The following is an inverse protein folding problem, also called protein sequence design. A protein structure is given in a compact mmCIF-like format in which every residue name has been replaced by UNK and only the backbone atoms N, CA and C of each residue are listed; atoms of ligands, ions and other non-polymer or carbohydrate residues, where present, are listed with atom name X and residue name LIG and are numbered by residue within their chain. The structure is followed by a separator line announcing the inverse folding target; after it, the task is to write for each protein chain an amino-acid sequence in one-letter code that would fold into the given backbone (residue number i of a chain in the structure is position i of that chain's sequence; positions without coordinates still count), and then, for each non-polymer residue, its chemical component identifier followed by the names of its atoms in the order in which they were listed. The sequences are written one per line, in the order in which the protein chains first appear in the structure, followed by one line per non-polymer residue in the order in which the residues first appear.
data_IF_006779090940
#
_entry.id   IF_006779090940
#
_cell.length_a   1.000
_cell.length_b   1.000
_cell.length_c   1.000
_cell.angle_alpha   90.00
_cell.angle_beta   90.00
_cell.angle_gamma   90.00
#
_symmetry.space_group_name_H-M   'P 1'
#
loop_
_entity.id
_entity.type
_entity.pdbx_description
1 polymer ?
#
# COMPACT_ATOMS: atom_id res chain seq x y z
N UNK A 1 5.24 49.70 -45.49
CA UNK A 1 6.22 49.53 -45.37
C UNK A 1 7.46 50.65 -44.31
N UNK A 2 6.81 50.14 -42.88
CA UNK A 2 7.71 50.93 -41.97
C UNK A 2 7.36 49.51 -40.68
N UNK A 3 8.54 49.11 -40.26
CA UNK A 3 9.17 48.13 -39.28
C UNK A 3 8.41 48.48 -37.99
N UNK A 4 8.09 47.83 -37.03
CA UNK A 4 7.82 48.14 -35.69
C UNK A 4 8.36 46.66 -34.95
N UNK A 5 9.89 47.25 -34.12
CA UNK A 5 9.98 46.04 -33.12
C UNK A 5 9.71 45.77 -31.65
N UNK A 6 10.63 44.88 -30.97
CA UNK A 6 9.66 44.34 -29.79
C UNK A 6 10.44 45.14 -28.68
N UNK A 7 9.80 45.62 -27.46
CA UNK A 7 9.88 45.85 -25.75
C UNK A 7 9.95 44.91 -25.05
N UNK A 8 10.93 44.09 -24.64
CA UNK A 8 10.86 43.57 -23.62
C UNK A 8 10.62 44.25 -22.18
N UNK A 9 9.82 44.10 -21.30
CA UNK A 9 9.60 44.30 -19.79
C UNK A 9 9.62 43.41 -19.07
N UNK A 10 10.61 43.21 -18.33
CA UNK A 10 10.59 41.98 -17.10
C UNK A 10 9.74 42.24 -15.82
N UNK A 11 9.19 41.43 -15.16
CA UNK A 11 8.46 42.10 -14.00
C UNK A 11 9.60 41.24 -12.77
N UNK A 12 9.78 41.64 -11.67
CA UNK A 12 10.75 42.03 -10.63
C UNK A 12 9.67 41.25 -9.01
N UNK A 13 10.57 40.52 -8.40
CA UNK A 13 9.56 39.92 -7.61
C UNK A 13 9.24 40.62 -6.19
N UNK A 14 7.83 41.10 -5.69
CA UNK A 14 7.43 41.91 -4.89
C UNK A 14 7.48 40.77 -3.44
N UNK A 15 8.41 41.41 -2.33
CA UNK A 15 8.41 40.80 -0.83
C UNK A 15 7.27 41.34 -0.66
N UNK A 16 6.60 39.63 -0.14
CA UNK A 16 4.91 40.04 0.88
C UNK A 16 5.37 39.59 2.58
N UNK A 17 5.28 40.77 2.68
CA UNK A 17 5.49 40.78 4.43
C UNK A 17 3.67 41.00 4.89
N UNK A 18 3.83 40.02 5.43
CA UNK A 18 2.50 39.74 6.55
C UNK A 18 2.82 38.98 8.05
N UNK A 19 2.87 39.82 8.69
CA UNK A 19 3.48 39.47 9.60
C UNK A 19 1.81 39.67 10.52
N UNK A 20 1.27 38.52 11.44
CA UNK A 20 -0.44 38.49 11.66
C UNK A 20 -0.18 38.44 13.21
N UNK A 21 0.03 39.62 14.29
CA UNK A 21 0.73 39.16 15.56
C UNK A 21 -1.16 38.93 16.45
N UNK A 22 -2.29 38.22 16.33
CA UNK A 22 -2.47 37.99 17.68
C UNK A 22 -3.45 36.20 17.50
N UNK A 23 -2.69 35.41 17.65
CA UNK A 23 -3.41 34.00 18.16
C UNK A 23 -3.19 33.95 19.58
N UNK A 24 -4.69 33.86 20.35
CA UNK A 24 -4.42 33.22 21.44
C UNK A 24 -5.04 31.96 21.23
N UNK A 25 -4.63 30.91 22.60
CA UNK A 25 -5.10 29.63 22.21
C UNK A 25 -5.84 29.79 23.39
N UNK A 26 -7.26 29.51 22.70
CA UNK A 26 -8.79 28.95 23.19
C UNK A 26 -8.74 27.75 23.53
N UNK A 27 -8.85 27.27 25.24
CA UNK A 27 -8.50 26.46 25.71
C UNK A 27 -10.19 25.63 25.09
N UNK A 28 -9.90 24.56 24.05
CA UNK A 28 -11.03 23.85 23.82
C UNK A 28 -11.14 22.78 25.27
N UNK A 29 -12.11 22.65 26.34
CA UNK A 29 -12.59 22.06 26.82
C UNK A 29 -13.51 20.64 26.23
N UNK A 30 -12.90 19.61 26.13
CA UNK A 30 -13.39 18.21 25.40
C UNK A 30 -14.04 17.38 26.13
N UNK A 31 -15.71 17.77 26.47
CA UNK A 31 -16.46 17.02 26.88
C UNK A 31 -17.16 16.17 26.04
N UNK A 32 -16.69 15.05 25.99
CA UNK A 32 -16.73 13.87 24.78
C UNK A 32 -18.24 12.94 25.31
N UNK A 33 -19.08 13.13 24.79
CA UNK A 33 -20.68 12.00 25.44
C UNK A 33 -20.06 11.01 25.49
N UNK A 34 -20.56 9.99 26.49
CA UNK A 34 -20.49 8.68 26.54
C UNK A 34 -21.68 8.31 25.60
N UNK A 35 -21.31 8.08 24.83
CA UNK A 35 -22.07 6.95 24.08
C UNK A 35 -21.86 5.19 24.34
N UNK A 36 -23.02 5.08 24.69
CA UNK A 36 -23.05 3.22 24.46
C UNK A 36 -22.76 2.67 23.32
N UNK A 37 -21.45 2.68 23.00
CA UNK A 37 -21.01 1.43 21.43
C UNK A 37 -21.75 0.84 21.66
N UNK A 38 -22.09 0.40 20.76
CA UNK A 38 -22.91 -1.19 20.41
C UNK A 38 -21.54 -2.12 20.41
N UNK A 39 -22.26 -3.86 21.36
CA UNK A 39 -20.63 -4.51 22.12
C UNK A 39 -20.51 -5.18 20.58
N UNK A 40 -18.93 -4.92 20.24
CA UNK A 40 -18.33 -5.53 19.10
C UNK A 40 -19.20 -6.71 18.53
N UNK A 41 -18.94 -7.09 17.35
CA UNK A 41 -19.49 -8.61 17.31
C UNK A 41 -18.92 -9.55 17.66
N UNK A 42 -17.26 -9.55 17.86
CA UNK A 42 -16.88 -10.24 18.65
C UNK A 42 -17.21 -10.80 19.79
N UNK A 43 -17.26 -9.26 20.67
CA UNK A 43 -18.25 -9.92 22.39
C UNK A 43 -19.55 -10.66 21.86
N UNK A 44 -19.74 -10.38 21.35
CA UNK A 44 -21.70 -11.38 21.07
C UNK A 44 -21.30 -12.71 20.59
N UNK A 45 -19.98 -13.15 19.52
CA UNK A 45 -20.13 -14.63 19.80
C UNK A 45 -19.17 -14.91 20.42
N UNK A 46 -18.20 -14.64 21.61
CA UNK A 46 -17.85 -15.05 22.35
C UNK A 46 -18.19 -15.22 23.56
N UNK A 47 -19.38 -14.59 23.68
CA UNK A 47 -19.84 -14.96 25.24
C UNK A 47 -20.87 -15.82 25.26
N UNK A 48 -21.65 -16.59 24.55
CA UNK A 48 -22.15 -17.94 24.63
C UNK A 48 -21.16 -19.07 24.74
N UNK A 49 -19.99 -18.90 23.88
CA UNK A 49 -18.71 -20.18 23.84
C UNK A 49 -18.48 -20.25 25.63
N UNK A 50 -18.09 -18.66 25.93
CA UNK A 50 -17.24 -18.69 27.43
C UNK A 50 -18.47 -19.47 27.98
N UNK A 51 -19.71 -19.45 28.28
CA UNK A 51 -20.37 -19.35 29.28
C UNK A 51 -20.49 -21.30 29.15
N UNK A 52 -20.48 -21.94 28.26
CA UNK A 52 -20.56 -23.32 27.96
C UNK A 52 -18.89 -23.91 29.31
N UNK A 53 -17.49 -23.31 29.00
CA UNK A 53 -16.63 -23.44 29.65
C UNK A 53 -15.78 -22.68 30.73
N UNK A 54 -17.01 -22.01 31.17
CA UNK A 54 -16.49 -21.33 32.54
C UNK A 54 -16.97 -22.14 33.52
N UNK A 55 -15.80 -22.00 35.07
CA UNK A 55 -16.16 -22.35 36.21
C UNK A 55 -16.08 -21.32 37.13
N UNK A 56 -17.13 -20.97 37.83
CA UNK A 56 -17.12 -19.73 38.79
C UNK A 56 -16.95 -18.25 38.54
N UNK A 57 -17.26 -18.05 36.67
CA UNK A 57 -17.48 -16.91 36.12
C UNK A 57 -15.87 -16.65 35.83
N UNK A 58 -14.84 -17.77 35.52
CA UNK A 58 -13.76 -17.56 35.32
C UNK A 58 -13.41 -19.20 34.02
N UNK A 59 -12.39 -19.15 33.33
CA UNK A 59 -12.30 -19.94 32.23
C UNK A 59 -11.06 -20.71 32.62
N UNK A 60 -10.96 -22.04 33.14
CA UNK A 60 -9.93 -22.35 33.11
C UNK A 60 -8.53 -22.63 31.39
N UNK A 61 -7.59 -22.60 31.77
CA UNK A 61 -6.27 -22.45 30.69
C UNK A 61 -6.44 -23.64 29.65
N UNK A 62 -6.51 -24.80 30.21
CA UNK A 62 -6.56 -26.34 29.98
C UNK A 62 -8.07 -26.10 28.51
N UNK A 63 -8.84 -24.90 28.92
CA UNK A 63 -10.18 -25.03 27.90
C UNK A 63 -10.27 -24.04 26.93
N UNK A 64 -9.02 -22.75 26.86
CA UNK A 64 -8.94 -21.75 26.17
C UNK A 64 -8.55 -22.31 24.93
N UNK A 65 -7.65 -23.57 24.35
CA UNK A 65 -7.41 -24.16 23.46
C UNK A 65 -8.96 -24.14 22.48
N UNK A 66 -10.31 -24.80 23.26
CA UNK A 66 -11.54 -25.05 22.38
C UNK A 66 -12.01 -24.08 22.31
N UNK A 67 -12.14 -22.66 23.30
CA UNK A 67 -12.10 -21.82 23.25
C UNK A 67 -12.18 -21.03 21.85
N UNK A 68 -10.90 -21.00 21.71
CA UNK A 68 -10.18 -19.99 20.02
C UNK A 68 -10.50 -20.84 19.11
N UNK A 69 -10.51 -22.15 18.99
CA UNK A 69 -10.95 -23.12 17.99
C UNK A 69 -12.36 -22.61 17.65
N UNK A 70 -13.20 -23.08 18.48
CA UNK A 70 -14.68 -22.49 18.25
C UNK A 70 -14.74 -21.07 17.87
N UNK A 71 -14.09 -20.19 18.09
CA UNK A 71 -13.63 -18.54 18.00
C UNK A 71 -13.42 -18.64 16.17
N UNK A 72 -12.99 -19.36 15.69
CA UNK A 72 -12.21 -19.71 14.67
C UNK A 72 -10.80 -19.07 14.01
N UNK A 73 -10.01 -18.97 15.87
CA UNK A 73 -8.08 -18.95 15.82
C UNK A 73 -7.78 -20.58 16.09
N UNK A 74 -8.21 -21.17 15.65
CA UNK A 74 -7.11 -22.57 15.54
C UNK A 74 -6.13 -22.99 15.11
N UNK A 75 -5.60 -23.33 15.57
CA UNK A 75 -4.03 -23.51 15.12
C UNK A 75 -2.85 -23.17 15.16
N UNK A 76 -3.10 -21.95 15.70
CA UNK A 76 -1.77 -20.34 16.60
C UNK A 76 -1.36 -20.88 17.71
N UNK A 77 -0.22 -20.92 17.71
CA UNK A 77 0.94 -20.69 18.72
C UNK A 77 0.38 -19.48 19.75
N UNK A 78 -0.83 -19.75 20.42
CA UNK A 78 -1.34 -19.04 21.60
C UNK A 78 -0.66 -18.68 23.20
N UNK A 79 0.57 -19.47 23.40
CA UNK A 79 1.32 -19.40 24.74
C UNK A 79 1.91 -18.37 24.89
N UNK A 80 2.86 -17.86 23.60
CA UNK A 80 2.98 -15.97 24.12
C UNK A 80 2.25 -15.25 24.37
N UNK A 81 1.28 -15.09 23.37
CA UNK A 81 0.25 -13.87 23.71
C UNK A 81 -0.62 -14.68 25.38
N UNK A 82 -0.71 -15.43 25.79
CA UNK A 82 -1.62 -15.81 26.67
C UNK A 82 -0.41 -15.00 27.89
N UNK A 83 0.84 -15.29 27.79
CA UNK A 83 1.23 -14.66 28.93
C UNK A 83 1.16 -13.26 29.13
N UNK A 84 1.10 -12.21 28.06
CA UNK A 84 1.00 -11.26 27.51
C UNK A 84 -0.50 -10.71 28.24
N UNK A 85 -1.20 -11.14 28.09
CA UNK A 85 -2.75 -11.02 28.70
C UNK A 85 -2.97 -11.27 30.20
N UNK A 86 -2.24 -12.80 30.49
CA UNK A 86 -2.39 -13.03 31.74
C UNK A 86 -1.76 -12.61 32.56
N UNK A 87 -0.12 -12.49 32.23
CA UNK A 87 0.80 -12.32 33.04
C UNK A 87 1.15 -14.13 33.56
N UNK A 88 2.51 -14.43 34.37
CA UNK A 88 2.98 -15.56 34.64
C UNK A 88 2.17 -16.30 36.21
N UNK A 89 2.12 -17.42 35.96
CA UNK A 89 1.39 -18.37 36.69
C UNK A 89 -0.29 -18.24 37.14
N UNK A 90 -0.52 -17.79 36.43
CA UNK A 90 -2.28 -17.95 36.21
C UNK A 90 -2.97 -18.87 35.66
N UNK A 91 -3.97 -19.42 36.26
CA UNK A 91 -4.32 -21.03 35.83
C UNK A 91 -5.96 -20.72 35.24
N UNK A 92 -6.29 -19.47 35.43
CA UNK A 92 -7.72 -18.76 34.52
C UNK A 92 -7.90 -17.85 33.99
N UNK A 93 -8.90 -17.26 33.17
CA UNK A 93 -8.83 -16.20 32.74
C UNK A 93 -10.42 -15.93 32.88
N UNK A 94 -10.21 -14.29 32.79
CA UNK A 94 -12.01 -13.50 32.79
C UNK A 94 -11.92 -13.79 31.36
N UNK A 95 -13.29 -13.47 31.10
CA UNK A 95 -14.41 -12.96 29.98
C UNK A 95 -13.18 -12.34 29.03
N UNK A 96 -13.20 -11.02 29.79
CA UNK A 96 -12.41 -9.87 28.95
C UNK A 96 -10.66 -9.91 28.30
N UNK A 97 -10.83 -10.85 29.45
CA UNK A 97 -8.92 -11.43 28.79
C UNK A 97 -9.06 -12.41 27.86
N UNK A 98 -10.27 -13.67 27.80
CA UNK A 98 -10.76 -14.37 26.72
C UNK A 98 -10.55 -13.48 25.41
N UNK A 99 -11.54 -12.60 25.55
CA UNK A 99 -11.97 -11.62 24.17
C UNK A 99 -10.90 -11.08 23.79
N UNK A 100 -9.72 -10.39 24.12
CA UNK A 100 -8.57 -9.51 23.62
C UNK A 100 -7.98 -10.80 23.58
N UNK A 101 -7.50 -12.12 23.97
CA UNK A 101 -6.76 -13.05 23.33
C UNK A 101 -7.14 -13.47 21.84
N UNK A 102 -8.75 -13.73 21.81
CA UNK A 102 -9.17 -13.57 20.47
C UNK A 102 -8.95 -12.76 19.84
N UNK A 103 -8.98 -11.41 20.10
CA UNK A 103 -9.06 -9.96 19.11
C UNK A 103 -7.45 -10.17 18.83
N UNK A 104 -6.52 -9.85 19.40
CA UNK A 104 -5.51 -10.52 19.13
C UNK A 104 -4.85 -10.89 18.36
N UNK A 105 -5.30 -12.69 18.61
CA UNK A 105 -5.02 -13.50 17.65
C UNK A 105 -5.90 -13.58 15.79
N UNK A 106 -6.79 -12.94 16.26
CA UNK A 106 -7.90 -12.47 14.63
C UNK A 106 -7.14 -11.26 14.17
N UNK A 107 -6.57 -9.88 14.76
CA UNK A 107 -5.31 -9.46 14.40
C UNK A 107 -4.49 -9.55 13.60
N UNK A 108 -3.78 -11.26 14.48
CA UNK A 108 -2.86 -11.73 13.59
C UNK A 108 -3.17 -12.35 12.89
N UNK A 109 -4.09 -13.57 12.63
CA UNK A 109 -4.71 -14.22 11.70
C UNK A 109 -5.29 -13.37 10.45
N UNK A 110 -5.28 -11.91 10.32
CA UNK A 110 -6.72 -11.03 9.79
C UNK A 110 -7.28 -11.83 8.90
N UNK A 111 -8.53 -10.39 8.47
CA UNK A 111 -9.82 -11.40 8.36
C UNK A 111 -9.90 -12.16 6.88
N UNK A 112 -9.68 -13.42 7.21
CA UNK A 112 -10.24 -14.66 5.72
C UNK A 112 -11.76 -14.39 5.67
N UNK A 113 -11.61 -13.18 4.95
CA UNK A 113 -13.45 -13.48 4.19
C UNK A 113 -13.27 -14.11 2.88
N UNK A 114 -13.43 -15.80 3.16
CA UNK A 114 -14.51 -16.09 1.87
C UNK A 114 -14.96 -15.80 0.69
N UNK A 115 -14.48 -14.59 -0.01
CA UNK A 115 -14.82 -14.12 -0.98
C UNK A 115 -13.35 -13.77 -1.90
N UNK A 116 -14.02 -14.42 -2.96
CA UNK A 116 -12.64 -14.29 -4.34
C UNK A 116 -11.48 -14.13 -4.09
N UNK A 117 -10.42 -15.75 -4.10
CA UNK A 117 -9.07 -15.10 -4.08
C UNK A 117 -8.36 -14.64 -5.21
N UNK A 118 -8.66 -13.07 -4.50
CA UNK A 118 -7.17 -12.47 -5.02
C UNK A 118 -6.42 -12.92 -3.76
N UNK A 119 -5.25 -13.37 -4.18
CA UNK A 119 -4.03 -13.75 -3.86
C UNK A 119 -3.32 -12.97 -2.81
N UNK A 120 -3.55 -13.10 -1.47
CA UNK A 120 -2.04 -13.20 -0.84
C UNK A 120 -1.24 -13.46 -1.44
N UNK A 121 -0.57 -13.15 -2.67
CA UNK A 121 0.44 -13.09 -2.96
C UNK A 121 1.32 -12.55 -2.60
N UNK A 122 2.39 -13.36 -1.97
CA UNK A 122 3.34 -12.86 -1.04
C UNK A 122 4.04 -11.53 -2.23
N UNK A 123 3.92 -10.32 -1.74
CA UNK A 123 5.14 -9.45 -1.35
C UNK A 123 6.30 -9.24 -1.18
N UNK A 124 6.63 -10.39 -0.33
CA UNK A 124 8.22 -10.94 -0.67
C UNK A 124 8.21 -11.46 -2.31
N UNK A 125 8.21 -10.52 -2.83
CA UNK A 125 8.74 -10.59 -4.42
C UNK A 125 9.56 -10.39 -4.00
N UNK A 126 10.68 -12.02 -4.00
CA UNK A 126 11.83 -12.68 -3.02
C UNK A 126 13.16 -11.87 -2.81
N UNK A 127 13.35 -11.73 -2.01
CA UNK A 127 14.93 -11.47 -1.43
C UNK A 127 16.13 -11.60 -1.80
N UNK A 128 15.46 -12.39 -2.78
CA UNK A 128 16.32 -13.89 -3.37
C UNK A 128 16.93 -13.75 -5.01
N UNK A 129 16.64 -13.09 -6.01
CA UNK A 129 16.76 -12.96 -7.35
C UNK A 129 17.71 -11.78 -7.48
N UNK A 130 17.96 -10.95 -6.83
CA UNK A 130 19.24 -9.60 -6.98
C UNK A 130 20.13 -10.16 -6.01
N UNK A 131 20.06 -10.74 -5.08
CA UNK A 131 20.98 -11.99 -4.63
C UNK A 131 21.78 -12.81 -4.68
N UNK A 132 21.17 -13.61 -5.43
CA UNK A 132 21.64 -14.97 -6.72
C UNK A 132 22.99 -14.31 -7.38
N UNK A 133 21.83 -13.08 -8.38
CA UNK A 133 23.23 -12.41 -9.28
C UNK A 133 24.88 -12.26 -8.59
N UNK A 134 24.83 -11.59 -7.22
CA UNK A 134 25.97 -11.37 -6.76
C UNK A 134 26.91 -12.29 -6.31
N UNK A 135 26.72 -13.74 -6.31
CA UNK A 135 27.02 -14.94 -6.20
C UNK A 135 27.30 -15.58 -6.93
N UNK A 136 27.52 -15.47 -8.28
CA UNK A 136 27.11 -16.86 -9.16
C UNK A 136 28.46 -16.44 -9.98
N UNK A 137 29.33 -15.72 -9.75
CA UNK A 137 30.53 -15.46 -11.02
C UNK A 137 31.81 -15.25 -10.33
N UNK A 138 32.27 -15.27 -9.17
CA UNK A 138 33.35 -14.92 -8.12
C UNK A 138 34.20 -16.38 -7.87
N UNK A 139 33.96 -17.24 -8.99
CA UNK A 139 34.78 -18.34 -8.23
C UNK A 139 36.27 -17.98 -8.37
N UNK A 140 36.80 -17.07 -8.78
CA UNK A 140 38.16 -16.95 -8.72
C UNK A 140 38.48 -16.04 -7.42
N UNK A 141 37.95 -15.58 -6.78
CA UNK A 141 38.02 -14.96 -5.39
C UNK A 141 38.02 -16.28 -4.56
N UNK A 142 37.46 -16.99 -4.33
CA UNK A 142 37.50 -18.70 -3.71
C UNK A 142 38.31 -19.40 -3.94
N UNK A 143 38.80 -19.67 -4.87
CA UNK A 143 39.68 -20.41 -5.43
C UNK A 143 41.34 -20.04 -5.41
N UNK A 144 41.19 -18.71 -5.67
CA UNK A 144 42.57 -18.00 -5.62
C UNK A 144 43.08 -18.27 -6.72
N UNK A 145 43.07 -18.78 -7.76
CA UNK A 145 43.82 -19.43 -9.12
C UNK A 145 42.88 -18.43 -10.53
N UNK A 146 43.32 -17.32 -10.55
CA UNK A 146 43.66 -17.25 -11.66
C UNK A 146 43.35 -18.34 -13.09
N UNK A 147 43.38 -18.29 -13.78
CA UNK A 147 42.56 -19.36 -14.96
C UNK A 147 43.64 -18.67 -15.91
N UNK A 148 45.17 -18.84 -15.53
CA UNK A 148 45.91 -18.83 -17.00
C UNK A 148 45.53 -19.84 -17.81
N UNK A 149 45.59 -19.62 -19.01
CA UNK A 149 45.35 -20.47 -20.50
C UNK A 149 46.76 -21.50 -20.15
N UNK A 150 46.46 -22.81 -20.04
CA UNK A 150 47.58 -23.46 -19.43
C UNK A 150 48.31 -23.94 -21.00
N UNK A 151 48.18 -23.49 -22.43
CA UNK A 151 49.05 -22.91 -23.67
C UNK A 151 49.90 -21.84 -23.35
N UNK A 152 49.34 -20.45 -22.78
CA UNK A 152 50.36 -19.87 -22.27
C UNK A 152 51.07 -19.77 -21.62
N UNK A 153 51.23 -20.70 -20.24
CA UNK A 153 51.95 -20.70 -19.33
C UNK A 153 53.02 -21.86 -19.99
N UNK A 154 52.38 -22.92 -20.81
CA UNK A 154 53.46 -23.37 -21.18
C UNK A 154 54.66 -23.27 -22.53
N UNK A 155 54.41 -22.19 -23.58
CA UNK A 155 54.55 -21.52 -23.81
C UNK A 155 55.82 -19.95 -23.16
N UNK A 156 55.38 -19.78 -22.01
CA UNK A 156 56.20 -18.84 -21.41
C UNK A 156 57.21 -19.72 -20.72
N UNK A 157 57.07 -21.05 -20.21
CA UNK A 157 57.76 -21.81 -20.07
C UNK A 157 59.26 -22.14 -20.40
N UNK A 158 58.73 -22.41 -21.89
CA UNK A 158 59.68 -22.93 -23.17
C UNK A 158 60.60 -21.89 -23.75
N UNK A 159 59.87 -20.83 -23.87
CA UNK A 159 60.63 -19.61 -23.94
C UNK A 159 62.08 -19.04 -22.54
N UNK A 160 61.67 -19.18 -21.35
CA UNK A 160 62.31 -19.58 -20.60
C UNK A 160 63.56 -20.22 -20.23
N UNK A 161 62.75 -21.66 -20.83
CA UNK A 161 63.95 -22.69 -20.75
C UNK A 161 64.99 -22.64 -22.08
N UNK A 162 64.45 -22.07 -23.68
CA UNK A 162 64.92 -21.71 -24.53
C UNK A 162 66.09 -20.80 -24.30
N UNK A 163 66.16 -18.95 -23.33
CA UNK A 163 66.65 -17.97 -23.32
C UNK A 163 67.80 -18.73 -22.13
N UNK A 164 67.66 -19.59 -21.18
CA UNK A 164 68.43 -20.49 -20.51
C UNK A 164 69.85 -20.87 -21.08
N UNK A 165 69.22 -21.95 -22.21
CA UNK A 165 70.03 -22.67 -23.13
C UNK A 165 71.44 -21.71 -23.77
N UNK A 166 69.98 -20.81 -24.05
CA UNK A 166 71.07 -19.44 -25.14
C UNK A 166 71.92 -18.76 -24.32
N UNK A 167 71.41 -18.73 -22.82
CA UNK A 167 72.78 -17.85 -22.35
C UNK A 167 74.10 -19.03 -21.74
N UNK A 168 73.73 -20.31 -21.98
CA UNK A 168 74.60 -21.50 -21.76
C UNK A 168 75.54 -21.44 -23.01
N UNK A 169 75.28 -21.37 -24.03
CA UNK A 169 75.74 -21.28 -25.31
C UNK A 169 76.41 -20.40 -25.58
N UNK A 170 76.43 -18.70 -25.07
CA UNK A 170 76.86 -17.74 -25.60
C UNK A 170 76.31 -17.05 -26.24
N UNK A 171 75.12 -17.36 -27.19
CA UNK A 171 74.47 -16.59 -27.99
C UNK A 171 73.31 -15.58 -27.46
N UNK A 172 74.08 -14.54 -26.81
CA UNK A 172 73.51 -13.84 -25.95
C UNK A 172 72.27 -13.03 -26.87
N UNK A 173 72.35 -12.40 -28.53
CA UNK A 173 71.20 -11.87 -29.03
C UNK A 173 69.94 -12.33 -29.08
N UNK A 174 70.05 -13.75 -29.29
CA UNK A 174 68.55 -14.63 -28.93
C UNK A 174 68.41 -15.05 -27.31
N UNK A 175 69.17 -15.23 -26.72
CA UNK A 175 68.60 -14.87 -25.25
C UNK A 175 67.93 -13.51 -25.39
N UNK A 176 68.63 -12.54 -25.62
CA UNK A 176 68.20 -11.34 -25.27
C UNK A 176 66.44 -10.85 -26.37
N UNK A 177 66.63 -11.75 -27.83
CA UNK A 177 65.93 -11.20 -28.11
C UNK A 177 64.27 -12.47 -27.07
N UNK A 178 64.50 -13.33 -26.67
CA UNK A 178 63.82 -14.52 -26.22
C UNK A 178 62.92 -13.51 -24.73
N UNK A 179 64.01 -13.18 -23.88
CA UNK A 179 63.81 -11.97 -23.14
C UNK A 179 62.72 -11.24 -23.43
N UNK A 180 63.12 -10.66 -24.30
CA UNK A 180 61.94 -9.31 -24.94
C UNK A 180 60.88 -9.97 -25.00
N UNK A 181 60.29 -10.76 -25.72
CA UNK A 181 58.88 -11.64 -25.77
C UNK A 181 58.64 -12.37 -25.15
N UNK A 182 59.35 -12.52 -23.51
CA UNK A 182 59.14 -12.92 -22.54
C UNK A 182 58.04 -12.20 -21.96
N UNK A 183 58.94 -11.02 -21.82
CA UNK A 183 58.52 -9.35 -21.11
C UNK A 183 57.03 -9.07 -21.93
N UNK A 184 56.96 -9.33 -23.31
CA UNK A 184 55.97 -8.22 -24.26
C UNK A 184 54.94 -9.49 -23.75
N UNK A 185 55.00 -10.56 -23.57
CA UNK A 185 53.75 -11.65 -23.39
C UNK A 185 53.18 -11.68 -22.11
N UNK A 186 54.01 -11.32 -21.14
CA UNK A 186 53.20 -10.81 -20.06
C UNK A 186 53.24 -10.03 -19.59
N UNK A 187 53.14 -8.58 -20.28
CA UNK A 187 52.34 -7.14 -20.39
C UNK A 187 51.10 -7.71 -21.12
N UNK A 188 51.27 -8.79 -22.23
CA UNK A 188 49.71 -8.86 -22.70
C UNK A 188 49.11 -9.75 -21.90
N UNK A 189 49.80 -10.54 -21.51
CA UNK A 189 48.70 -11.35 -20.32
C UNK A 189 47.93 -10.21 -19.18
N UNK A 190 49.02 -9.67 -18.91
CA UNK A 190 48.08 -8.59 -17.69
C UNK A 190 47.46 -8.23 -17.97
N UNK A 191 47.64 -7.22 -19.52
CA UNK A 191 46.11 -6.39 -20.49
C UNK A 191 45.18 -7.58 -20.45
N UNK A 192 45.17 -8.78 -21.07
CA UNK A 192 43.98 -9.69 -21.16
C UNK A 192 43.38 -9.38 -20.29
N UNK A 193 44.15 -9.97 -18.60
CA UNK A 193 43.22 -10.09 -17.23
C UNK A 193 42.79 -9.20 -16.55
N UNK A 194 43.29 -7.93 -17.08
CA UNK A 194 42.41 -6.39 -16.53
C UNK A 194 41.20 -6.49 -17.83
N UNK A 195 41.44 -6.76 -18.53
CA UNK A 195 40.22 -6.60 -19.58
C UNK A 195 39.15 -7.67 -19.11
N UNK A 196 39.67 -8.82 -19.30
CA UNK A 196 38.52 -9.88 -18.67
C UNK A 196 37.66 -9.39 -17.56
N UNK A 197 38.32 -9.07 -16.60
CA UNK A 197 37.87 -8.39 -15.42
C UNK A 197 37.17 -7.77 -15.61
N UNK A 198 37.19 -6.26 -16.66
CA UNK A 198 36.95 -5.09 -16.35
C UNK A 198 35.07 -5.22 -17.27
N UNK A 199 35.28 -6.58 -18.66
CA UNK A 199 34.44 -7.46 -18.99
C UNK A 199 33.16 -7.60 -18.53
N UNK A 200 33.29 -8.50 -17.41
CA UNK A 200 33.15 -9.59 -16.42
C UNK A 200 32.06 -8.47 -15.43
N UNK A 201 32.83 -7.18 -14.38
CA UNK A 201 32.14 -6.33 -14.13
C UNK A 201 30.87 -5.69 -14.80
N UNK A 202 31.34 -5.44 -16.08
CA UNK A 202 30.61 -4.62 -16.87
C UNK A 202 28.97 -5.72 -17.00
N UNK A 203 29.48 -6.76 -17.25
CA UNK A 203 28.30 -7.61 -17.81
C UNK A 203 27.47 -8.19 -15.89
N UNK A 204 28.07 -8.69 -15.08
CA UNK A 204 27.66 -8.40 -13.32
C UNK A 204 26.14 -7.49 -13.30
N UNK A 205 27.27 -6.07 -13.48
CA UNK A 205 26.40 -5.09 -13.60
C UNK A 205 25.03 -4.98 -14.43
N UNK A 206 25.08 -5.15 -16.03
CA UNK A 206 23.91 -5.49 -16.89
C UNK A 206 23.06 -6.35 -16.34
N UNK A 207 23.42 -7.71 -15.76
CA UNK A 207 22.64 -8.30 -15.23
C UNK A 207 21.66 -8.17 -13.97
N UNK A 208 22.23 -7.03 -13.37
CA UNK A 208 21.58 -6.69 -12.12
C UNK A 208 20.68 -5.52 -12.54
N UNK A 209 20.88 -4.72 -13.42
CA UNK A 209 20.03 -4.06 -14.10
C UNK A 209 19.04 -4.53 -15.03
N UNK A 210 19.28 -5.49 -15.41
CA UNK A 210 18.20 -6.53 -16.08
C UNK A 210 16.98 -7.21 -15.20
N UNK A 211 17.85 -7.64 -14.41
CA UNK A 211 16.62 -8.10 -13.47
C UNK A 211 16.27 -7.19 -12.69
N UNK A 212 16.43 -6.15 -12.48
CA UNK A 212 16.02 -5.02 -11.76
C UNK A 212 14.30 -4.34 -12.32
N UNK A 213 14.65 -4.30 -13.96
CA UNK A 213 13.86 -4.05 -14.89
C UNK A 213 12.81 -4.36 -15.35
N UNK A 214 13.27 -6.00 -14.89
CA UNK A 214 12.04 -6.77 -15.62
C UNK A 214 11.01 -6.98 -14.17
N UNK A 215 11.49 -7.22 -12.68
CA UNK A 215 10.67 -6.61 -11.86
C UNK A 215 10.36 -5.27 -11.74
N UNK A 216 10.27 -4.68 -12.26
CA UNK A 216 9.93 -3.22 -11.92
C UNK A 216 8.45 -3.62 -13.22
N UNK A 217 9.06 -3.79 -14.23
CA UNK A 217 7.72 -4.48 -15.19
C UNK A 217 7.16 -5.39 -14.35
N UNK A 218 7.39 -6.36 -13.86
CA UNK A 218 5.77 -7.23 -12.72
C UNK A 218 5.35 -6.34 -11.92
N UNK A 219 6.23 -5.28 -11.20
CA UNK A 219 5.77 -4.15 -10.06
C UNK A 219 4.24 -3.39 -10.58
N UNK A 220 5.05 -2.57 -11.45
CA UNK A 220 4.26 -2.00 -12.66
C UNK A 220 2.71 -2.79 -13.01
N UNK A 221 2.86 -3.73 -13.56
CA UNK A 221 1.80 -4.40 -14.00
C UNK A 221 0.84 -5.00 -12.73
N UNK A 222 1.41 -5.24 -11.72
CA UNK A 222 0.58 -5.50 -10.79
C UNK A 222 0.11 -4.69 -9.95
N UNK A 223 0.77 -3.23 -9.77
CA UNK A 223 0.02 -2.42 -9.36
C UNK A 223 -1.40 -1.87 -10.50
N UNK A 224 -1.11 -1.51 -11.36
CA UNK A 224 -1.73 -1.05 -12.48
C UNK A 224 -3.10 -2.32 -12.29
N UNK A 225 -2.89 -3.74 -12.42
CA UNK A 225 -3.88 -4.32 -12.03
C UNK A 225 -4.91 -3.74 -10.85
N UNK A 226 -3.94 -4.11 -9.83
CA UNK A 226 -4.47 -3.06 -8.18
C UNK A 226 -5.48 -2.51 -8.03
N UNK A 227 -5.26 -1.18 -8.96
CA UNK A 227 -5.90 0.35 -9.43
C UNK A 227 -7.29 0.16 -10.03
N UNK A 228 -6.99 -0.77 -11.46
CA UNK A 228 -7.75 -1.27 -12.05
C UNK A 228 -9.37 -2.11 -11.22
N UNK A 229 -8.87 -3.04 -10.46
CA UNK A 229 -9.89 -3.70 -9.93
C UNK A 229 -10.63 -2.52 -8.47
N UNK A 230 -9.87 -2.08 -8.35
CA UNK A 230 -9.94 -0.59 -7.23
C UNK A 230 -11.11 -0.03 -7.58
N UNK A 231 -10.79 0.73 -9.07
CA UNK A 231 -11.41 1.66 -9.74
C UNK A 231 -12.73 0.61 -10.13
N UNK A 232 -12.70 -0.37 -10.98
CA UNK A 232 -14.19 -1.56 -11.16
C UNK A 232 -15.24 -1.46 -9.81
N UNK A 233 -14.10 -1.62 -8.97
CA UNK A 233 -15.11 -1.93 -7.58
C UNK A 233 -15.61 -0.88 -6.97
N UNK A 234 -15.16 0.61 -6.80
CA UNK A 234 -16.08 1.52 -6.87
C UNK A 234 -17.07 2.06 -7.54
N UNK A 235 -16.45 2.09 -9.15
CA UNK A 235 -17.48 2.12 -10.07
C UNK A 235 -18.84 1.02 -10.12
N UNK A 236 -18.82 -0.02 -9.87
CA UNK A 236 -19.81 -0.75 -8.96
C UNK A 236 -20.46 0.05 -8.17
N UNK A 237 -19.84 -0.08 -6.90
CA UNK A 237 -20.17 0.81 -5.70
C UNK A 237 -21.17 1.42 -6.04
N UNK A 238 -20.91 2.78 -6.86
CA UNK A 238 -21.47 4.11 -7.38
C UNK A 238 -22.63 3.49 -8.01
N UNK A 239 -22.79 3.02 -8.63
CA UNK A 239 -23.95 2.24 -9.60
C UNK A 239 -24.87 1.38 -8.66
N UNK A 240 -24.54 0.90 -7.72
CA UNK A 240 -25.55 -0.19 -6.82
C UNK A 240 -26.35 1.17 -6.02
N UNK A 241 -25.67 2.26 -5.25
CA UNK A 241 -25.83 3.16 -4.79
C UNK A 241 -27.01 3.81 -5.44
N UNK A 242 -26.71 4.24 -6.88
CA UNK A 242 -27.79 4.61 -7.81
C UNK A 242 -28.45 4.39 -7.63
N UNK A 243 -28.87 3.49 -8.01
CA UNK A 243 -30.08 1.81 -8.35
C UNK A 243 -30.60 2.10 -7.41
N UNK A 244 -30.38 2.29 -5.92
CA UNK A 244 -30.26 1.93 -4.84
C UNK A 244 -31.33 3.56 -4.50
N UNK A 245 -30.75 4.62 -4.57
CA UNK A 245 -31.23 5.76 -3.95
C UNK A 245 -32.85 5.96 -5.31
N UNK A 246 -32.33 5.27 -6.63
CA UNK A 246 -34.07 5.04 -7.41
C UNK A 246 -35.20 4.73 -7.67
N UNK A 247 -34.64 3.36 -6.88
CA UNK A 247 -35.93 2.78 -5.98
C UNK A 247 -36.61 3.42 -4.63
N UNK A 248 -35.52 3.54 -4.16
CA UNK A 248 -35.87 4.23 -2.75
C UNK A 248 -36.37 6.06 -3.03
N UNK A 249 -36.35 6.51 -4.17
CA UNK A 249 -37.12 7.38 -4.74
C UNK A 249 -38.23 7.13 -4.78
N UNK A 250 -38.42 5.93 -5.97
CA UNK A 250 -40.13 5.75 -6.84
C UNK A 250 -41.02 5.01 -5.76
N UNK A 251 -40.48 4.11 -4.56
CA UNK A 251 -41.22 4.21 -3.16
C UNK A 251 -41.35 5.12 -2.36
N UNK A 252 -40.62 6.35 -2.55
CA UNK A 252 -40.68 7.51 -1.20
C UNK A 252 -42.10 7.99 -2.14
N UNK A 253 -42.47 8.32 -3.23
CA UNK A 253 -43.23 8.93 -4.76
C UNK A 253 -44.65 8.03 -4.08
N UNK A 254 -44.44 6.96 -4.48
CA UNK A 254 -45.67 5.95 -3.97
C UNK A 254 -46.39 6.09 -2.63
N UNK A 255 -45.44 6.32 -1.56
CA UNK A 255 -45.69 6.32 -0.07
C UNK A 255 -46.29 7.87 -0.25
N UNK A 256 -46.06 8.92 -0.63
CA UNK A 256 -46.43 10.23 -0.82
C UNK A 256 -47.94 10.03 -1.55
N UNK A 257 -48.07 9.32 -2.33
CA UNK A 257 -48.96 9.55 -3.44
C UNK A 257 -50.26 8.96 -2.77
N UNK A 258 -49.77 7.57 -1.74
CA UNK A 258 -51.10 7.24 -1.17
C UNK A 258 -51.26 7.94 0.43
N UNK A 259 -50.40 8.58 0.80
CA UNK A 259 -50.80 9.05 2.05
C UNK A 259 -51.29 10.44 1.47
N UNK A 260 -51.76 10.90 0.29
CA UNK A 260 -53.08 12.19 0.31
C UNK A 260 -53.81 12.11 1.19
N UNK A 261 -54.04 13.08 1.85
CA UNK A 261 -55.52 13.34 2.56
C UNK A 261 -56.56 13.67 2.04
N UNK A 262 -57.90 12.85 2.53
CA UNK A 262 -59.00 13.06 1.90
C UNK A 262 -59.40 14.21 2.44
N UNK A 263 -60.53 14.66 1.83
CA UNK A 263 -60.61 16.24 1.93
C UNK A 263 -60.89 16.66 3.47
N UNK A 264 -60.06 17.86 3.52
CA UNK A 264 -60.09 18.93 4.83
C UNK A 264 -61.17 19.14 5.00
N UNK A 265 -61.39 18.90 6.11
CA UNK A 265 -62.46 19.26 7.07
C UNK A 265 -62.30 20.55 7.26
N UNK A 266 -64.71 20.44 6.80
CA UNK A 266 -64.62 22.38 6.43
C UNK A 266 -64.57 23.12 7.77
N UNK A 267 -64.26 24.01 8.23
CA UNK A 267 -64.13 25.25 9.14
C UNK A 267 -65.34 25.40 9.70
N UNK A 268 -65.17 25.61 10.46
CA UNK A 268 -66.26 26.30 11.77
C UNK A 268 -67.11 27.34 10.97
N UNK A 269 -66.63 28.17 10.44
CA UNK A 269 -67.27 29.39 9.67
C UNK A 269 -68.08 29.09 8.61
N UNK A 270 -67.96 27.96 7.77
CA UNK A 270 -68.23 27.37 6.84
C UNK A 270 -69.59 26.64 7.52
N UNK A 271 -69.40 25.79 8.40
CA UNK A 271 -70.61 25.18 9.17
C UNK A 271 -71.65 26.24 9.79
N UNK A 272 -70.80 27.42 10.21
CA UNK A 272 -72.02 28.43 10.70
C UNK A 272 -72.42 28.84 9.69
N UNK A 273 -71.94 29.37 8.58
CA UNK A 273 -72.95 29.57 7.63
C UNK A 273 -74.31 28.96 6.71
N UNK A 274 -74.05 27.31 6.86
CA UNK A 274 -74.77 27.02 6.96
C UNK A 274 -76.15 26.63 7.36
N UNK A 275 -75.06 26.44 8.75
CA UNK A 275 -76.66 26.87 9.88
C UNK A 275 -77.06 27.92 9.77
N UNK A 276 -76.85 29.13 9.11
CA UNK A 276 -77.49 30.35 9.05
C UNK A 276 -78.51 30.22 7.61
N UNK A 277 -78.19 29.74 6.59
CA UNK A 277 -78.57 29.07 5.70
C UNK A 277 -79.36 28.41 5.70
N UNK A 278 -80.23 27.28 5.95
CA UNK A 278 -80.76 26.32 6.59
C UNK A 278 -82.16 27.24 7.44
N UNK A 279 -81.26 28.49 8.74
CA UNK A 279 -82.35 29.30 8.90
C UNK A 279 -83.15 29.96 8.35
N UNK A 280 -82.55 30.76 7.64
CA UNK A 280 -82.91 31.48 6.39
C UNK A 280 -83.75 31.04 5.46
N UNK A 281 -83.71 29.82 5.23
CA UNK A 281 -84.53 29.16 4.01
C UNK A 281 -85.89 28.57 4.91
N UNK A 282 -85.45 28.11 5.95
CA UNK A 282 -86.76 27.64 6.59
C UNK A 282 -87.43 28.88 6.96
N UNK A 283 -87.04 29.98 7.29
CA UNK A 283 -87.57 31.48 7.13
C UNK A 283 -88.52 31.87 6.22
N UNK A 284 -88.29 31.64 4.46
CA UNK A 284 -88.52 31.74 3.48
C UNK A 284 -88.09 33.04 3.24
N UNK A 285 -86.93 33.14 3.68
CA UNK A 285 -86.13 34.22 3.17
C UNK A 285 -84.99 33.45 1.86
N UNK A 286 -85.77 33.50 0.93
CA UNK A 286 -84.41 32.51 -0.20
C UNK A 286 -83.73 33.55 -0.70
N UNK A 287 -83.83 35.09 -0.82
CA UNK A 287 -82.45 35.53 -1.51
C UNK A 287 -81.63 35.77 -0.99
N UNK A 288 -81.49 36.15 0.55
CA UNK A 288 -80.69 36.13 1.47
C UNK A 288 -80.25 34.70 1.67
N UNK A 289 -80.77 33.67 1.56
CA UNK A 289 -80.15 32.62 1.70
C UNK A 289 -79.56 32.04 0.49
N UNK A 290 -80.07 32.95 -0.86
CA UNK A 290 -78.72 32.32 -1.80
C UNK A 290 -77.18 32.88 -1.32
N UNK A 291 -77.66 34.12 -0.83
CA UNK A 291 -76.06 35.16 -1.20
C UNK A 291 -75.54 34.25 0.34
N UNK A 292 -75.87 34.02 1.38
CA UNK A 292 -75.14 33.44 2.11
C UNK A 292 -74.44 31.85 2.05
N UNK A 293 -75.45 31.49 0.61
CA UNK A 293 -75.16 30.06 -0.30
C UNK A 293 -73.73 30.31 -0.39
N UNK A 294 -73.54 31.06 -1.16
CA UNK A 294 -72.65 31.62 -2.28
C UNK A 294 -71.18 31.84 -1.64
N UNK A 295 -71.30 32.42 -0.60
CA UNK A 295 -70.56 32.99 0.27
C UNK A 295 -69.74 31.90 1.32
N UNK A 296 -71.07 30.65 1.14
CA UNK A 296 -70.14 29.73 2.11
C UNK A 296 -69.30 28.55 1.10
N UNK A 297 -70.05 28.78 0.22
CA UNK A 297 -69.23 27.91 -1.01
C UNK A 297 -67.94 28.11 -1.55
N UNK A 298 -67.90 29.74 -2.00
CA UNK A 298 -66.67 30.24 -2.00
C UNK A 298 -65.96 29.91 -0.61
N UNK A 299 -65.54 30.37 0.32
CA UNK A 299 -65.34 29.88 2.04
C UNK A 299 -64.66 28.79 1.79
N UNK A 300 -65.29 27.77 1.79
CA UNK A 300 -65.15 26.18 1.48
C UNK A 300 -63.73 25.67 0.15
N UNK A 301 -64.12 26.74 -0.83
CA UNK A 301 -63.39 26.57 -2.14
C UNK A 301 -61.89 27.36 -1.90
N UNK A 302 -61.86 28.47 -1.10
CA UNK A 302 -60.59 29.18 -0.79
C UNK A 302 -60.20 28.12 0.52
N UNK A 303 -60.80 27.27 1.21
CA UNK A 303 -60.07 26.59 2.53
C UNK A 303 -59.76 25.20 1.86
N UNK A 304 -60.39 24.79 0.72
CA UNK A 304 -59.84 23.24 0.21
C UNK A 304 -58.67 23.66 -0.68
N UNK A 305 -58.58 24.85 -1.19
CA UNK A 305 -57.62 25.26 -1.84
C UNK A 305 -56.28 25.72 -1.40
N UNK A 306 -56.26 26.32 0.03
CA UNK A 306 -55.28 26.59 0.95
C UNK A 306 -54.62 25.30 1.39
N UNK A 307 -55.61 24.49 1.74
CA UNK A 307 -55.59 22.87 2.49
C UNK A 307 -54.35 22.29 1.69
N UNK A 308 -54.82 22.06 0.18
CA UNK A 308 -54.05 21.90 -1.09
C UNK A 308 -52.76 22.10 -1.18
N UNK A 309 -52.61 23.62 -1.08
CA UNK A 309 -51.31 24.57 -1.29
C UNK A 309 -50.45 24.14 0.09
N UNK A 310 -51.04 24.15 1.22
CA UNK A 310 -50.19 23.45 2.30
C UNK A 310 -49.47 22.63 2.35
N UNK A 311 -50.40 21.34 1.76
CA UNK A 311 -50.38 19.96 1.89
C UNK A 311 -48.92 19.88 0.40
N UNK A 312 -49.35 20.71 -0.52
CA UNK A 312 -48.17 20.51 -1.76
C UNK A 312 -46.54 20.85 -1.39
N UNK A 313 -46.76 22.19 -0.25
CA UNK A 313 -45.87 22.56 -0.27
C UNK A 313 -45.19 21.70 1.01
N UNK A 314 -45.99 21.10 2.01
CA UNK A 314 -45.02 20.32 3.21
C UNK A 314 -44.58 19.19 2.08
N UNK A 315 -44.89 18.32 1.13
CA UNK A 315 -44.38 17.29 0.02
C UNK A 315 -43.70 17.50 -0.35
N UNK A 316 -43.47 18.97 -0.53
CA UNK A 316 -41.61 19.40 -1.44
C UNK A 316 -41.09 19.39 -0.81
N UNK A 317 -40.99 20.14 0.25
CA UNK A 317 -39.94 20.07 1.69
C UNK A 317 -39.79 18.70 2.25
N UNK A 318 -40.58 17.62 2.16
CA UNK A 318 -40.23 16.58 2.20
C UNK A 318 -39.12 15.54 1.30
N UNK A 319 -39.77 15.80 -0.08
CA UNK A 319 -39.18 15.70 -1.51
C UNK A 319 -37.73 16.21 -1.30
N UNK A 320 -37.31 17.63 -1.00
CA UNK A 320 -36.56 18.32 -0.95
C UNK A 320 -35.35 17.71 0.14
N UNK A 321 -35.53 17.71 1.15
CA UNK A 321 -35.03 16.85 2.34
C UNK A 321 -34.79 15.35 2.11
N UNK A 322 -35.27 14.68 1.45
CA UNK A 322 -34.98 13.22 0.91
C UNK A 322 -33.65 13.37 0.47
N UNK A 323 -34.07 14.40 -1.11
CA UNK A 323 -33.24 14.26 -2.05
C UNK A 323 -31.85 14.94 -1.15
N UNK A 324 -31.67 15.83 -0.55
CA UNK A 324 -30.46 16.26 0.14
C UNK A 324 -29.62 14.85 0.54
N UNK A 325 -30.61 13.88 1.45
CA UNK A 325 -30.04 12.89 2.10
C UNK A 325 -29.24 12.06 1.29
N UNK A 326 -29.48 12.16 -0.08
CA UNK A 326 -29.29 11.04 -0.91
C UNK A 326 -27.60 11.59 -2.13
N UNK A 327 -28.06 12.81 -1.82
CA UNK A 327 -27.07 13.39 -2.23
C UNK A 327 -25.56 13.70 -1.62
N UNK A 328 -25.87 13.67 -0.04
CA UNK A 328 -25.19 13.95 0.95
C UNK A 328 -24.14 12.31 1.42
N UNK A 329 -24.99 11.22 0.90
CA UNK A 329 -24.39 9.82 1.11
C UNK A 329 -23.85 10.10 -0.28
N UNK A 330 -24.11 10.27 -1.61
CA UNK A 330 -23.13 9.77 -2.73
C UNK A 330 -22.10 10.85 -2.90
N UNK A 331 -22.02 12.13 -1.98
CA UNK A 331 -20.98 12.79 -1.78
C UNK A 331 -20.11 12.37 -1.24
N UNK A 332 -20.61 11.85 -0.10
CA UNK A 332 -19.38 10.55 1.05
C UNK A 332 -18.92 9.21 0.34
N UNK A 333 -19.75 8.98 -0.58
CA UNK A 333 -19.16 7.92 -1.08
C UNK A 333 -18.07 8.42 -2.29
N UNK A 334 -18.38 9.21 -2.89
CA UNK A 334 -17.31 9.69 -3.94
C UNK A 334 -16.33 10.44 -3.44
N UNK A 335 -16.26 10.91 -1.81
CA UNK A 335 -15.20 11.31 -1.02
C UNK A 335 -14.17 10.11 -0.51
N UNK A 336 -14.66 9.18 -0.02
CA UNK A 336 -14.46 7.90 0.19
C UNK A 336 -13.56 7.18 -0.91
N UNK A 337 -14.26 7.44 -2.29
CA UNK A 337 -13.62 6.63 -3.19
C UNK A 337 -12.20 7.23 -3.94
N UNK A 338 -12.29 9.14 -3.85
CA UNK A 338 -11.01 9.72 -4.13
C UNK A 338 -10.08 9.51 -2.57
N UNK A 339 -10.25 9.63 -1.56
CA UNK A 339 -9.35 9.53 -0.69
C UNK A 339 -8.41 7.86 -0.71
N UNK A 340 -9.21 7.06 -1.49
CA UNK A 340 -9.34 5.44 -1.51
C UNK A 340 -7.78 5.25 -2.74
N UNK A 341 -8.06 6.33 -3.92
CA UNK A 341 -7.38 6.51 -5.06
C UNK A 341 -5.86 6.83 -4.45
N UNK A 342 -5.99 8.41 -3.92
CA UNK A 342 -4.78 8.75 -3.42
C UNK A 342 -4.23 7.76 -2.32
N UNK A 343 -4.68 7.38 -1.40
CA UNK A 343 -3.99 6.11 -0.32
C UNK A 343 -3.29 5.02 -1.17
N UNK A 344 -4.03 4.60 -2.19
CA UNK A 344 -3.28 3.84 -3.13
C UNK A 344 -2.16 4.00 -4.19
N UNK A 345 -2.30 5.46 -4.21
CA UNK A 345 -0.97 6.01 -5.14
C UNK A 345 0.14 6.03 -4.00
N UNK A 346 -0.31 6.84 -3.08
CA UNK A 346 0.92 6.96 -1.72
C UNK A 346 1.36 5.61 -1.56
N UNK A 347 0.34 4.61 -0.81
CA UNK A 347 1.52 3.33 -1.71
C UNK A 347 2.42 2.61 -2.36
N UNK A 348 1.89 3.36 -4.10
CA UNK A 348 2.64 2.82 -4.89
C UNK A 348 4.08 3.43 -5.01
N UNK A 349 4.14 4.99 -4.98
CA UNK A 349 4.75 5.39 -4.48
C UNK A 349 6.14 5.19 -3.36
N UNK A 350 5.52 5.07 -2.52
CA UNK A 350 6.63 4.27 -0.92
C UNK A 350 7.13 3.37 -1.41
N UNK A 351 6.30 2.38 -2.20
CA UNK A 351 7.18 1.23 -2.54
C UNK A 351 8.08 1.34 -3.65
N UNK A 352 7.83 1.86 -4.50
CA UNK A 352 8.55 2.06 -5.61
C UNK A 352 9.62 3.03 -5.02
N UNK A 353 10.30 4.09 -4.25
CA UNK A 353 10.86 4.41 -3.09
C UNK A 353 11.93 3.10 -2.89
N UNK A 354 11.11 2.51 -2.10
CA UNK A 354 11.49 1.09 -1.02
C UNK A 354 12.88 0.22 -2.30
N UNK A 355 11.97 0.07 -3.44
CA UNK A 355 12.56 -0.92 -4.14
C UNK A 355 13.75 -0.03 -4.72
N UNK A 356 13.38 1.20 -5.11
CA UNK A 356 14.39 2.00 -6.01
C UNK A 356 16.03 2.30 -5.16
N UNK A 357 15.60 2.14 -3.80
CA UNK A 357 16.22 2.14 -2.44
C UNK A 357 17.60 0.72 -2.18
N UNK A 358 16.78 -0.04 -2.15
CA UNK A 358 17.11 -1.66 -2.75
C UNK A 358 17.99 -1.52 -3.81
N UNK A 359 17.97 -1.36 -4.73
CA UNK A 359 18.60 -1.66 -6.22
C UNK A 359 19.55 -1.05 -5.87
N UNK A 360 19.76 0.66 -5.53
CA UNK A 360 20.89 1.26 -5.16
C UNK A 360 22.06 0.81 -4.67
N UNK A 361 21.50 0.44 -3.09
CA UNK A 361 22.59 -0.62 -1.81
C UNK A 361 22.85 -1.63 -2.74
N UNK A 362 22.59 -2.35 -3.15
CA UNK A 362 22.81 -3.70 -4.46
C UNK A 362 23.79 -3.38 -5.06
N UNK A 363 23.65 -2.14 -6.10
CA UNK A 363 24.41 -1.93 -7.16
C UNK A 363 26.08 -1.07 -6.05
N UNK A 364 25.99 -0.35 -5.57
CA UNK A 364 26.73 0.15 -4.61
C UNK A 364 27.35 -0.96 -3.91
N UNK A 365 26.86 -2.29 -3.40
CA UNK A 365 27.68 -3.37 -2.79
C UNK A 365 28.30 -4.07 -4.21
N UNK A 366 27.76 -4.08 -5.18
CA UNK A 366 28.46 -4.51 -6.14
C UNK A 366 29.84 -3.84 -7.05
N UNK A 367 29.68 -2.80 -6.65
CA UNK A 367 31.12 -1.25 -7.03
C UNK A 367 32.13 -1.33 -5.95
N UNK A 368 31.42 -1.91 -4.75
CA UNK A 368 32.78 -1.88 -4.26
C UNK A 368 33.25 -3.19 -4.13
N UNK A 369 33.07 -4.14 -4.52
CA UNK A 369 32.84 -5.74 -4.81
C UNK A 369 34.03 -5.61 -5.74
N UNK A 370 33.97 -5.06 -6.87
CA UNK A 370 34.57 -4.81 -7.94
C UNK A 370 35.79 -3.92 -8.05
N UNK A 371 35.76 -2.62 -6.89
CA UNK A 371 37.17 -2.61 -6.59
C UNK A 371 38.01 -3.28 -5.91
N UNK A 372 37.54 -4.16 -4.61
CA UNK A 372 37.91 -5.15 -4.20
C UNK A 372 38.93 -5.65 -5.16
N UNK A 373 38.17 -6.49 -6.23
CA UNK A 373 38.77 -7.24 -6.88
C UNK A 373 40.07 -6.84 -7.74
N UNK A 374 39.62 -5.68 -8.27
CA UNK A 374 40.80 -5.14 -8.38
C UNK A 374 42.19 -4.99 -8.09
N UNK A 375 41.75 -4.25 -6.57
CA UNK A 375 42.79 -4.31 -5.83
C UNK A 375 43.69 -5.67 -5.78
N UNK A 376 42.98 -7.02 -5.14
CA UNK A 376 43.28 -7.85 -5.41
C UNK A 376 43.98 -8.41 -6.86
N UNK A 377 43.80 -7.93 -8.06
CA UNK A 377 44.30 -8.58 -9.26
C UNK A 377 45.64 -7.81 -9.12
N UNK A 378 45.72 -6.44 -9.02
CA UNK A 378 47.02 -5.70 -9.23
C UNK A 378 47.94 -6.22 -7.93
N UNK A 379 47.66 -6.38 -6.52
CA UNK A 379 48.35 -7.21 -5.00
C UNK A 379 48.78 -8.68 -6.26
N UNK A 380 47.94 -9.21 -6.53
CA UNK A 380 48.36 -10.36 -7.16
C UNK A 380 49.37 -10.46 -8.56
N UNK A 381 49.34 -9.67 -9.44
CA UNK A 381 49.90 -8.77 -10.20
C UNK A 381 51.31 -8.46 -9.78
N UNK A 382 51.61 -7.85 -9.07
CA UNK A 382 52.50 -6.93 -8.27
C UNK A 382 53.45 -8.59 -7.66
N UNK A 383 52.50 -9.34 -6.82
CA UNK A 383 53.58 -10.64 -6.19
C UNK A 383 53.99 -11.58 -6.75
N UNK A 384 53.63 -11.59 -8.28
CA UNK A 384 54.18 -12.46 -9.57
C UNK A 384 55.29 -11.41 -10.05
N UNK A 385 54.95 -9.85 -9.96
CA UNK A 385 56.67 -9.27 -10.72
C UNK A 385 57.39 -9.87 -9.29
N UNK A 386 56.75 -9.35 -8.07
CA UNK A 386 58.12 -10.03 -7.10
C UNK A 386 59.09 -11.31 -6.87
N UNK A 387 58.00 -12.14 -7.74
CA UNK A 387 58.40 -13.39 -7.51
C UNK A 387 59.39 -13.98 -8.70
N UNK A 388 60.71 -13.17 -9.08
CA UNK A 388 61.47 -13.39 -9.85
C UNK A 388 62.52 -14.45 -9.00
N UNK A 389 62.12 -14.88 -7.82
CA UNK A 389 62.46 -15.62 -6.88
C UNK A 389 61.39 -16.50 -6.41
N UNK A 390 60.43 -17.95 -6.57
CA UNK A 390 59.25 -17.98 -6.51
C UNK A 390 59.72 -19.19 -5.62
N UNK A 391 58.87 -19.14 -3.99
CA UNK A 391 58.21 -20.38 -3.59
C UNK A 391 56.94 -20.69 -3.97
N UNK A 392 56.42 -21.55 -4.04
CA UNK A 392 54.72 -21.66 -4.19
C UNK A 392 54.07 -21.50 -2.72
N UNK A 393 52.90 -20.67 -2.86
CA UNK A 393 51.92 -20.65 -1.46
C UNK A 393 51.26 -21.47 -1.75
N UNK A 394 51.55 -22.13 -0.92
CA UNK A 394 51.44 -23.84 -0.48
C UNK A 394 50.47 -24.10 0.55
N UNK A 395 49.45 -22.68 0.98
CA UNK A 395 49.00 -22.32 2.06
C UNK A 395 47.31 -21.88 1.83
N UNK A 396 46.65 -22.67 0.62
CA UNK A 396 45.40 -22.06 0.38
C UNK A 396 44.21 -22.10 1.51
N UNK A 397 44.33 -22.48 2.45
CA UNK A 397 43.87 -22.79 3.96
C UNK A 397 43.69 -21.10 4.74
N UNK A 398 44.65 -20.31 4.51
CA UNK A 398 44.67 -18.80 5.06
C UNK A 398 43.83 -17.84 4.54
N UNK A 399 43.06 -18.21 3.19
CA UNK A 399 41.90 -17.42 2.81
C UNK A 399 40.38 -17.53 3.12
N UNK A 400 40.38 -18.71 3.86
CA UNK A 400 39.04 -18.88 4.26
C UNK A 400 38.50 -18.33 5.12
N UNK A 401 39.50 -17.85 5.96
CA UNK A 401 38.67 -17.61 7.82
C UNK A 401 38.44 -15.86 7.63
N UNK A 402 39.06 -15.24 6.75
CA UNK A 402 37.93 -13.86 6.37
C UNK A 402 36.94 -13.12 6.13
N UNK A 403 36.84 -14.45 5.47
CA UNK A 403 34.98 -14.07 4.69
C UNK A 403 33.75 -14.58 5.96
N UNK A 404 33.96 -15.26 6.49
CA UNK A 404 33.11 -15.96 7.26
C UNK A 404 32.52 -15.17 8.09
N UNK A 405 33.76 -14.19 8.67
CA UNK A 405 33.50 -13.51 9.95
C UNK A 405 32.77 -12.16 9.14
N UNK A 406 32.78 -11.99 7.65
CA UNK A 406 31.63 -10.46 7.61
C UNK A 406 30.12 -11.27 7.19
N UNK A 407 30.04 -12.45 6.83
CA UNK A 407 28.65 -12.69 6.64
C UNK A 407 27.97 -13.88 8.15
N UNK A 408 28.83 -13.47 9.21
CA UNK A 408 27.78 -13.89 10.84
C UNK A 408 27.91 -12.76 11.36
N UNK A 409 27.87 -11.75 10.96
CA UNK A 409 27.59 -11.12 12.08
C UNK A 409 26.21 -10.57 11.78
N UNK A 410 25.75 -10.71 13.31
CA UNK A 410 24.25 -10.38 13.59
C UNK A 410 23.74 -8.66 13.21
N UNK A 411 22.78 -8.43 12.08
CA UNK A 411 22.20 -7.34 12.29
C UNK A 411 21.32 -6.77 13.50
#
# INVERSE_FOLDING_TARGET
MALEGPSTSAPSPGRSKYSNPNYQPQKSASSSPKGKSAPSATIQKAQPIFNQYQQDGMMPIDSVPRFLDEMGCGGVDFQALLQSVSGPGVHELSFDQCVALAAMLQNALGPSTSAVSLGSDGTTLSRAPLKKVLTKNRSYLETGNLTYDEAVLSYLMKLDDHRKKCEVEGRYDEARAAANRLADLKTAQVERLRSELVANQARELEEVHKVFDEETGKFVALWDRRVREYETNFGRAVEDLRAAHEEQRARYTEELLTRKPLRPKPSRDYLNQKRIEESLAKNRQYQRASEVRAAADELLAAEIEAAQAAYEAEQRLRVTKFSAKQQQEFEALLQRGARGRDELELRRVAETERRTYRFRNIVMELENLHRLEIVQLESFLDNQVQAGKAVPLKDVSAFRRKREVLYNSPI
#
